data_IF_685068889612
#
_entry.id   IF_685068889612
#
_cell.length_a   1.000
_cell.length_b   1.000
_cell.length_c   1.000
_cell.angle_alpha   90.00
_cell.angle_beta   90.00
_cell.angle_gamma   90.00
#
_symmetry.space_group_name_H-M   'P 1'
#
loop_
_entity.id
_entity.type
_entity.pdbx_description
1 polymer ?
#
# COMPACT_ATOMS: atom_id res chain seq x y z
N UNK A 1 23.06 7.62 -26.04
CA UNK A 1 22.32 7.98 -24.28
C UNK A 1 23.44 6.56 -23.61
N UNK A 2 23.52 7.00 -22.73
CA UNK A 2 24.41 6.64 -22.10
C UNK A 2 23.89 6.17 -21.30
N UNK A 3 24.34 4.64 -20.39
CA UNK A 3 23.85 3.53 -19.89
C UNK A 3 23.55 4.41 -18.05
N UNK A 4 24.25 5.33 -17.99
CA UNK A 4 24.45 6.03 -16.48
C UNK A 4 23.12 7.17 -16.28
N UNK A 5 22.45 7.74 -17.88
CA UNK A 5 21.83 8.71 -17.62
C UNK A 5 20.62 7.77 -17.55
N UNK A 6 19.96 6.62 -17.77
CA UNK A 6 19.19 6.22 -18.13
C UNK A 6 19.03 5.34 -16.37
N UNK A 7 20.35 4.55 -16.03
CA UNK A 7 20.27 4.76 -14.75
C UNK A 7 19.90 5.27 -13.64
N UNK A 8 20.34 6.63 -13.70
CA UNK A 8 19.39 7.76 -12.93
C UNK A 8 18.17 8.55 -13.08
N UNK A 9 17.71 8.07 -14.00
CA UNK A 9 16.31 8.29 -14.84
C UNK A 9 15.98 7.11 -13.77
N UNK A 10 15.94 5.89 -13.58
CA UNK A 10 15.68 4.80 -13.18
C UNK A 10 14.98 5.02 -12.02
N UNK A 11 16.12 4.89 -11.32
CA UNK A 11 16.47 5.41 -9.93
C UNK A 11 15.66 6.95 -9.27
N UNK A 12 15.77 8.00 -9.90
CA UNK A 12 14.54 8.87 -9.76
C UNK A 12 12.96 8.66 -10.06
N UNK A 13 12.63 7.59 -10.92
CA UNK A 13 11.38 7.13 -10.84
C UNK A 13 10.98 6.26 -10.21
N UNK A 14 11.80 5.30 -9.61
CA UNK A 14 11.25 4.26 -8.37
C UNK A 14 11.40 5.49 -7.31
N UNK A 15 12.22 6.20 -6.62
CA UNK A 15 11.88 7.17 -5.63
C UNK A 15 10.59 8.05 -5.54
N UNK A 16 10.40 7.99 -7.06
CA UNK A 16 8.78 8.74 -7.01
C UNK A 16 7.90 8.36 -6.71
N UNK A 17 7.95 6.65 -7.42
CA UNK A 17 6.80 5.66 -7.35
C UNK A 17 6.63 5.72 -5.57
N UNK A 18 7.55 5.48 -4.68
CA UNK A 18 7.70 5.26 -3.37
C UNK A 18 6.84 6.09 -2.65
N UNK A 19 7.36 7.35 -2.79
CA UNK A 19 6.52 8.47 -2.32
C UNK A 19 4.51 7.99 -2.23
N UNK A 20 4.35 7.24 -2.82
CA UNK A 20 3.03 6.60 -2.92
C UNK A 20 2.93 5.90 -2.39
N UNK A 21 3.55 5.41 -1.55
CA UNK A 21 3.16 3.64 -1.25
C UNK A 21 3.20 3.97 0.13
N UNK A 22 2.36 2.85 0.73
CA UNK A 22 2.07 2.52 2.20
C UNK A 22 2.16 1.03 2.65
N UNK A 23 3.00 0.73 3.37
CA UNK A 23 2.86 -0.85 3.85
C UNK A 23 1.62 -0.80 4.92
N UNK A 24 0.71 -1.65 4.95
CA UNK A 24 0.02 -2.13 5.95
C UNK A 24 0.10 -3.58 7.00
N UNK A 25 0.54 -3.49 7.57
CA UNK A 25 0.27 -4.78 8.88
C UNK A 25 -1.24 -5.18 9.43
N UNK A 26 -1.30 -6.39 9.43
CA UNK A 26 -2.33 -7.37 10.09
C UNK A 26 -3.66 -7.21 9.23
N UNK A 27 -3.68 -8.04 8.03
CA UNK A 27 -4.97 -8.44 7.59
C UNK A 27 -4.52 -10.12 7.80
N UNK A 28 -5.50 -11.00 8.24
CA UNK A 28 -5.17 -12.40 8.69
C UNK A 28 -5.35 -12.78 7.06
N UNK A 29 -3.92 -13.66 6.13
CA UNK A 29 -3.77 -14.39 5.34
C UNK A 29 -4.62 -14.85 5.12
N UNK A 30 -5.85 -15.61 4.74
CA UNK A 30 -6.78 -16.58 4.15
C UNK A 30 -5.40 -17.86 3.33
N UNK A 31 -5.61 -19.10 3.36
CA UNK A 31 -5.28 -19.87 2.25
C UNK A 31 -5.80 -19.58 0.98
N UNK A 32 -6.96 -18.94 0.72
CA UNK A 32 -7.40 -18.91 -0.72
C UNK A 32 -7.78 -17.15 -0.73
N UNK A 33 -6.59 -16.57 -0.25
CA UNK A 33 -7.14 -14.96 -1.00
C UNK A 33 -6.87 -14.47 -2.10
N UNK A 34 -7.59 -14.14 -3.05
CA UNK A 34 -7.51 -13.61 -4.11
C UNK A 34 -7.18 -12.15 -4.07
N UNK A 35 -6.43 -11.68 -4.83
CA UNK A 35 -5.91 -10.13 -5.30
C UNK A 35 -7.51 -9.75 -5.39
N UNK A 36 -8.11 -9.67 -6.07
CA UNK A 36 -9.64 -8.86 -5.90
C UNK A 36 -10.10 -8.73 -4.50
N UNK A 37 -10.33 -9.74 -3.61
CA UNK A 37 -10.96 -9.68 -2.51
C UNK A 37 -10.21 -8.87 -1.44
N UNK A 38 -8.54 -9.58 -1.89
CA UNK A 38 -7.55 -8.02 -0.75
C UNK A 38 -8.09 -6.48 -1.02
N UNK A 39 -8.02 -6.57 -2.71
CA UNK A 39 -8.06 -4.92 -3.37
C UNK A 39 -9.59 -4.92 -2.46
N UNK A 40 -10.62 -5.25 -2.51
CA UNK A 40 -11.90 -4.71 -1.67
C UNK A 40 -11.90 -4.61 -0.18
N UNK A 41 -11.25 -5.34 0.37
CA UNK A 41 -10.81 -5.20 1.99
C UNK A 41 -10.51 -4.30 1.82
N UNK A 42 -9.29 -3.55 1.48
CA UNK A 42 -8.08 -2.72 0.94
C UNK A 42 -8.52 -1.72 1.16
N UNK A 43 -9.80 -1.34 0.04
CA UNK A 43 -10.78 -0.32 -0.48
C UNK A 43 -11.76 -0.14 0.98
N UNK A 44 -12.14 -0.77 1.11
CA UNK A 44 -13.19 -0.92 2.26
C UNK A 44 -12.27 0.07 3.70
N UNK A 45 -11.57 -0.36 4.08
CA UNK A 45 -10.38 0.08 5.28
C UNK A 45 -10.24 1.60 4.91
N UNK A 46 -9.95 1.71 3.88
CA UNK A 46 -9.32 3.18 3.18
C UNK A 46 -10.73 3.76 3.15
N UNK A 47 -11.63 3.59 2.68
CA UNK A 47 -12.71 4.38 2.45
C UNK A 47 -13.57 4.87 3.92
N UNK A 48 -13.38 3.83 5.38
CA UNK A 48 -13.89 3.71 6.65
C UNK A 48 -12.91 5.55 6.96
N UNK A 49 -11.96 5.41 6.44
CA UNK A 49 -11.05 6.91 7.38
C UNK A 49 -11.76 8.01 6.30
N UNK A 50 -12.74 7.95 5.79
CA UNK A 50 -13.19 8.89 5.27
C UNK A 50 -12.68 10.08 4.27
N UNK A 51 -11.43 9.59 3.38
CA UNK A 51 -10.88 10.21 2.85
C UNK A 51 -11.78 10.35 1.35
N UNK A 52 -11.09 12.00 0.73
CA UNK A 52 -11.64 12.39 -0.21
C UNK A 52 -10.72 11.89 -1.53
N UNK A 53 -11.48 11.13 -2.32
CA UNK A 53 -11.00 10.40 -3.75
C UNK A 53 -10.54 9.23 -3.69
N UNK A 54 -11.43 8.57 -3.83
CA UNK A 54 -11.62 6.75 -3.35
C UNK A 54 -11.17 6.14 -4.87
N UNK A 55 -10.72 7.04 -5.55
CA UNK A 55 -10.16 6.24 -6.67
C UNK A 55 -8.54 5.83 -6.79
N UNK A 56 -8.48 6.02 -5.47
CA UNK A 56 -6.50 6.30 -5.26
C UNK A 56 -5.78 5.02 -4.85
N UNK A 57 -6.41 3.49 -5.00
CA UNK A 57 -5.76 2.22 -5.15
C UNK A 57 -4.83 1.97 -7.00
N UNK A 58 -3.89 2.04 -6.72
CA UNK A 58 -3.07 1.49 -8.31
C UNK A 58 -2.83 0.09 -8.17
N UNK A 59 -1.85 -0.65 -6.65
CA UNK A 59 -1.81 -1.91 -6.85
C UNK A 59 -1.84 -1.96 -5.02
N UNK A 60 -2.36 -3.23 -4.89
CA UNK A 60 -2.59 -4.13 -3.64
C UNK A 60 -2.00 -5.42 -4.05
N UNK A 61 -0.60 -5.74 -3.07
CA UNK A 61 -0.38 -6.72 -3.27
C UNK A 61 0.38 -7.47 -1.72
N UNK A 62 0.44 -8.65 -1.29
CA UNK A 62 0.99 -9.57 -0.17
C UNK A 62 2.70 -9.07 -0.71
N UNK A 63 3.71 -8.77 0.33
CA UNK A 63 4.88 -8.96 -0.06
C UNK A 63 5.79 -9.83 1.05
N UNK A 64 6.70 -10.67 0.01
CA UNK A 64 7.66 -11.73 0.09
C UNK A 64 6.67 -13.36 -0.11
N UNK A 65 7.14 -14.02 0.67
CA UNK A 65 7.14 -15.36 0.72
C UNK A 65 5.56 -16.08 1.45
N UNK A 66 4.95 -16.74 1.45
CA UNK A 66 3.98 -17.45 2.70
C UNK A 66 4.88 -18.04 3.74
N UNK A 67 4.39 -17.50 4.99
CA UNK A 67 5.15 -18.26 6.05
C UNK A 67 4.09 -18.57 7.13
N UNK A 68 3.88 -20.33 7.91
CA UNK A 68 3.13 -20.52 7.91
C UNK A 68 2.41 -19.67 9.75
N UNK A 69 3.72 -18.96 10.15
CA UNK A 69 3.47 -18.02 11.56
C UNK A 69 3.25 -16.77 11.73
N UNK A 70 3.15 -16.36 11.06
CA UNK A 70 2.80 -14.95 10.29
C UNK A 70 2.10 -14.36 9.09
N UNK A 71 1.49 -13.09 9.04
CA UNK A 71 1.02 -12.71 8.00
C UNK A 71 1.84 -11.51 7.26
N UNK A 72 1.91 -11.62 5.83
CA UNK A 72 2.67 -10.93 5.21
C UNK A 72 2.27 -9.36 5.14
N UNK A 73 2.92 -8.25 5.22
CA UNK A 73 2.37 -7.00 5.23
C UNK A 73 2.09 -7.25 3.95
N UNK A 74 1.00 -6.17 3.37
CA UNK A 74 0.41 -5.62 2.29
C UNK A 74 0.69 -4.36 2.09
N UNK A 75 1.63 -4.45 0.55
CA UNK A 75 1.53 -3.44 -0.23
C UNK A 75 0.85 -2.99 -0.72
N UNK A 76 0.74 -1.26 -0.99
CA UNK A 76 -0.09 -0.72 -1.57
C UNK A 76 0.56 0.74 -1.87
N UNK A 77 0.32 0.66 -3.27
CA UNK A 77 0.53 2.07 -4.10
C UNK A 77 -0.90 2.79 -4.39
N UNK A 78 -0.79 3.82 -3.86
CA UNK A 78 -2.01 4.87 -4.11
C UNK A 78 -1.11 5.81 -5.72
N UNK A 79 -2.99 6.56 -6.25
CA UNK A 79 -2.87 7.37 -7.27
C UNK A 79 -1.98 8.37 -6.84
N UNK A 80 -2.08 8.98 -5.81
CA UNK A 80 -1.22 10.39 -5.44
C UNK A 80 -0.39 10.44 -4.09
N UNK A 81 0.45 11.26 -4.08
CA UNK A 81 1.29 11.79 -2.62
C UNK A 81 -0.20 11.96 -1.41
N UNK A 82 -0.68 13.19 -2.47
CA UNK A 82 -1.74 14.05 -1.08
C UNK A 82 -2.68 12.53 -0.66
N UNK A 83 -3.24 11.41 -1.40
CA UNK A 83 -3.93 10.58 -0.60
C UNK A 83 -3.21 9.64 0.69
N UNK A 84 -1.94 9.17 0.10
CA UNK A 84 -1.02 8.86 0.91
C UNK A 84 -0.57 9.30 2.39
N UNK A 85 -0.98 10.76 2.35
CA UNK A 85 -0.40 11.83 3.37
C UNK A 85 -1.90 11.69 4.21
N UNK A 86 -3.19 11.69 3.51
CA UNK A 86 -4.36 12.02 3.98
C UNK A 86 -4.62 10.66 4.82
N UNK A 87 -3.95 9.49 4.10
CA UNK A 87 -4.25 8.13 4.90
C UNK A 87 -3.22 7.78 6.25
N UNK A 88 -2.28 8.45 6.37
CA UNK A 88 -1.23 8.38 7.43
C UNK A 88 -1.37 9.56 8.76
N UNK A 89 -2.26 10.67 8.02
CA UNK A 89 -2.86 11.47 9.15
C UNK A 89 -3.93 10.98 10.10
N UNK A 90 -4.90 10.17 9.13
CA UNK A 90 -6.03 9.34 9.40
C UNK A 90 -5.75 7.90 10.37
N UNK A 91 -4.41 6.98 10.27
CA UNK A 91 -4.28 6.19 10.31
C UNK A 91 -4.87 6.07 11.65
N UNK A 92 -4.60 6.82 12.94
CA UNK A 92 -4.97 6.40 14.14
C UNK A 92 -6.29 6.03 14.55
N UNK A 93 -7.06 6.69 13.51
CA UNK A 93 -8.70 5.87 13.78
C UNK A 93 -8.52 4.08 13.33
N UNK A 94 -7.42 3.68 13.02
CA UNK A 94 -7.52 2.22 12.84
C UNK A 94 -6.60 1.65 14.00
N UNK A 95 -5.78 2.73 14.80
CA UNK A 95 -4.69 1.78 15.51
C UNK A 95 -5.36 0.90 16.31
N UNK A 96 -4.84 -0.56 16.70
CA UNK A 96 -5.15 -1.55 17.98
C UNK A 96 -6.00 -2.82 16.75
N UNK A 97 -5.96 -2.15 15.71
CA UNK A 97 -6.72 -3.32 14.53
C UNK A 97 -5.59 -3.06 13.17
N UNK A 98 -5.06 -2.14 12.82
CA UNK A 98 -4.04 -2.04 11.87
C UNK A 98 -3.05 -0.97 12.03
N UNK A 99 -1.90 -1.11 11.61
CA UNK A 99 -0.35 -0.39 11.68
C UNK A 99 -0.62 -0.45 10.21
N UNK A 100 0.07 1.15 9.61
CA UNK A 100 -0.25 1.88 8.66
C UNK A 100 1.05 2.67 8.75
N UNK A 101 2.35 2.10 7.77
CA UNK A 101 3.37 3.02 7.56
C UNK A 101 3.45 3.42 6.14
N UNK A 102 4.55 4.58 6.02
CA UNK A 102 5.09 5.07 4.56
C UNK A 102 6.19 5.06 4.75
#
# INVERSE_FOLDING_TARGET
>A
MKIAEQEERLSDLERNSRKKEIIMFILQEEDEETVVKLTEDITQIISSLEITGTDSLQEVKRLGQRANDRNRPIHIELSTIATRNEILRNKTKLKGKWEIYG
#
